data_IF_130598450759
#
_entry.id   IF_130598450759
#
_cell.length_a   1.000
_cell.length_b   1.000
_cell.length_c   1.000
_cell.angle_alpha   90.00
_cell.angle_beta   90.00
_cell.angle_gamma   90.00
#
_symmetry.space_group_name_H-M   'P 1'
#
loop_
_entity.id
_entity.type
_entity.pdbx_description
1 polymer ?
#
# COMPACT_ATOMS: atom_id res chain seq x y z
N UNK A 1 34.65 43.46 1.26
CA UNK A 1 34.28 42.53 1.38
C UNK A 1 32.61 42.33 1.32
N UNK A 2 31.70 41.85 0.88
CA UNK A 2 30.21 41.96 1.05
C UNK A 2 30.37 41.21 2.29
N UNK A 3 29.21 41.85 3.06
CA UNK A 3 28.59 41.44 4.30
C UNK A 3 27.46 41.03 4.30
N UNK A 4 28.13 39.42 4.75
CA UNK A 4 27.70 38.37 5.26
C UNK A 4 26.26 38.59 6.44
N UNK A 5 25.01 38.97 5.83
CA UNK A 5 24.09 39.43 6.61
C UNK A 5 23.58 37.77 6.97
N UNK A 6 23.38 37.55 8.38
CA UNK A 6 23.12 36.23 9.08
C UNK A 6 22.11 35.68 8.56
N UNK A 7 21.98 34.88 7.82
CA UNK A 7 20.70 33.85 7.95
C UNK A 7 20.51 32.91 9.16
N UNK A 8 20.65 33.50 10.12
CA UNK A 8 19.81 33.07 11.25
C UNK A 8 18.71 32.32 11.02
N UNK A 9 18.95 31.18 10.58
CA UNK A 9 17.03 29.73 11.05
C UNK A 9 17.19 30.41 12.36
N UNK A 10 15.72 31.00 12.35
CA UNK A 10 14.78 31.52 13.53
C UNK A 10 14.14 30.12 13.07
N UNK A 11 14.10 29.23 14.05
CA UNK A 11 14.04 28.02 13.75
C UNK A 11 13.37 27.65 15.75
N UNK A 12 12.59 26.75 15.82
CA UNK A 12 12.10 26.58 17.01
C UNK A 12 11.79 24.78 17.14
N UNK A 13 11.98 24.69 18.29
CA UNK A 13 11.86 22.58 18.65
C UNK A 13 10.29 22.45 19.05
N UNK A 14 9.80 21.76 18.31
CA UNK A 14 8.16 21.61 18.41
C UNK A 14 7.84 20.12 18.39
N UNK A 15 7.18 19.17 19.81
CA UNK A 15 6.65 18.09 19.24
C UNK A 15 5.18 17.88 18.44
N UNK A 16 6.06 16.55 17.64
CA UNK A 16 5.15 16.07 16.47
C UNK A 16 4.03 15.49 16.88
N UNK A 17 2.74 15.57 16.85
CA UNK A 17 1.58 15.71 17.19
C UNK A 17 0.88 14.08 16.74
N UNK A 18 1.48 13.72 16.49
CA UNK A 18 1.75 11.83 15.22
C UNK A 18 2.30 10.74 16.75
N UNK A 19 4.26 11.75 16.70
CA UNK A 19 4.59 10.73 16.78
C UNK A 19 5.62 11.30 18.34
N UNK A 20 5.05 12.24 18.97
CA UNK A 20 5.83 13.02 19.69
C UNK A 20 6.87 12.99 19.63
N UNK A 21 8.03 12.54 18.90
CA UNK A 21 9.15 13.34 19.01
C UNK A 21 9.54 14.87 18.17
N UNK A 22 10.19 15.76 18.31
CA UNK A 22 10.35 16.74 18.96
C UNK A 22 10.97 17.23 17.45
N UNK A 23 10.79 18.22 16.52
CA UNK A 23 11.32 18.45 14.96
C UNK A 23 11.32 19.85 15.40
N UNK A 24 12.46 21.05 14.24
CA UNK A 24 12.35 22.30 14.01
C UNK A 24 11.06 22.46 13.21
N UNK A 25 10.53 24.03 13.66
CA UNK A 25 9.84 24.31 12.47
C UNK A 25 10.58 25.94 12.91
N UNK A 26 10.04 26.56 11.46
CA UNK A 26 10.14 27.93 11.69
C UNK A 26 9.29 28.82 12.43
N UNK A 27 10.09 30.01 12.97
CA UNK A 27 9.13 30.81 13.92
C UNK A 27 7.97 31.49 13.25
N UNK A 28 7.16 31.62 13.77
CA UNK A 28 5.89 32.22 13.18
C UNK A 28 5.20 31.47 12.09
N UNK A 29 5.02 30.45 11.94
CA UNK A 29 4.39 29.31 11.58
C UNK A 29 3.11 28.79 12.38
N UNK A 30 2.50 30.27 12.63
CA UNK A 30 1.16 30.34 13.48
C UNK A 30 0.11 29.97 12.54
N UNK A 31 -0.74 28.57 12.51
CA UNK A 31 -2.23 28.27 12.73
C UNK A 31 -2.96 26.73 12.31
N UNK A 32 -1.78 26.38 12.28
CA UNK A 32 -2.65 24.70 12.63
C UNK A 32 -2.03 24.21 13.79
N UNK A 33 -3.16 23.80 14.66
CA UNK A 33 -3.24 22.81 15.71
C UNK A 33 -2.13 21.31 15.67
N UNK A 34 -1.94 21.02 14.41
CA UNK A 34 -1.13 19.47 14.84
C UNK A 34 0.21 20.10 13.83
N UNK A 35 1.54 20.67 14.15
CA UNK A 35 2.83 20.47 13.86
C UNK A 35 3.03 18.80 13.65
N UNK A 36 2.81 18.23 12.19
CA UNK A 36 3.60 17.09 11.89
C UNK A 36 4.60 17.09 11.76
N UNK A 37 5.77 16.27 12.22
CA UNK A 37 7.23 16.16 11.49
C UNK A 37 7.26 15.60 10.05
N UNK A 38 8.28 16.24 9.14
CA UNK A 38 8.44 15.75 7.53
C UNK A 38 8.13 13.79 7.38
N UNK A 39 8.94 13.41 8.68
CA UNK A 39 9.08 11.94 8.63
C UNK A 39 7.58 11.23 8.97
N UNK A 40 6.79 11.74 9.29
CA UNK A 40 4.99 11.51 9.42
C UNK A 40 4.63 11.61 8.27
N UNK A 41 4.99 13.08 7.52
CA UNK A 41 4.03 13.14 6.20
C UNK A 41 4.79 11.76 5.47
N UNK A 42 6.26 11.62 4.82
CA UNK A 42 6.45 10.83 4.36
C UNK A 42 5.85 9.31 4.15
N UNK A 43 6.03 8.99 5.85
CA UNK A 43 5.49 8.06 5.94
C UNK A 43 3.83 8.01 5.59
N UNK A 44 2.96 8.60 5.98
CA UNK A 44 1.80 8.60 5.40
C UNK A 44 1.51 8.55 3.85
N UNK A 45 1.88 9.32 3.35
CA UNK A 45 2.06 9.11 1.61
C UNK A 45 3.04 7.55 0.97
N UNK A 46 4.17 6.79 1.87
CA UNK A 46 4.62 6.02 1.75
C UNK A 46 3.00 4.38 1.90
N UNK A 47 2.21 4.71 3.01
CA UNK A 47 0.94 4.30 3.28
C UNK A 47 -0.20 4.19 1.90
N UNK A 48 -0.23 5.50 2.31
CA UNK A 48 -1.36 5.67 1.08
C UNK A 48 -0.72 5.16 -0.56
N UNK A 49 0.39 5.57 -1.12
CA UNK A 49 1.33 4.62 -2.54
C UNK A 49 0.98 2.58 -2.40
N UNK A 50 1.72 2.56 -0.97
CA UNK A 50 1.56 1.14 -1.05
C UNK A 50 -0.51 0.49 -0.68
N UNK A 51 -1.28 1.01 -0.40
CA UNK A 51 -2.61 1.28 -0.36
C UNK A 51 -2.97 0.98 -1.55
N UNK A 52 -2.49 1.85 -2.54
CA UNK A 52 -2.90 2.36 -4.01
C UNK A 52 -2.43 0.92 -4.79
N UNK A 53 -1.16 0.30 -4.33
CA UNK A 53 -0.21 -0.34 -5.34
C UNK A 53 -1.41 -1.88 -5.19
N UNK A 54 -1.74 -2.29 -3.82
CA UNK A 54 -2.54 -3.39 -3.46
C UNK A 54 -4.18 -3.50 -4.01
N UNK A 55 -4.41 -2.33 -4.18
CA UNK A 55 -5.47 -2.26 -4.44
C UNK A 55 -5.69 -2.08 -6.55
N UNK A 56 -4.49 -2.04 -6.89
CA UNK A 56 -4.24 -2.22 -8.31
C UNK A 56 -4.19 -3.30 -8.58
N UNK A 57 -3.30 -4.25 -8.28
CA UNK A 57 -2.62 -5.77 -8.04
C UNK A 57 -4.21 -6.27 -8.03
N UNK A 58 -5.22 -6.30 -6.54
CA UNK A 58 -6.20 -7.13 -6.49
C UNK A 58 -7.20 -6.86 -7.82
N UNK A 59 -7.12 -5.69 -8.75
CA UNK A 59 -8.01 -4.86 -9.57
C UNK A 59 -8.09 -6.09 -11.08
N UNK A 60 -6.33 -5.60 -11.06
CA UNK A 60 -5.66 -6.62 -11.94
C UNK A 60 -6.36 -8.07 -12.17
N UNK A 61 -6.19 -8.56 -10.98
CA UNK A 61 -6.61 -10.46 -10.66
C UNK A 61 -8.55 -10.44 -11.08
N UNK A 62 -8.89 -9.42 -10.42
CA UNK A 62 -10.44 -9.33 -10.85
C UNK A 62 -10.50 -9.51 -12.16
N UNK A 63 -9.72 -8.05 -12.76
CA UNK A 63 -10.30 -7.71 -14.44
C UNK A 63 -9.71 -9.32 -15.26
N UNK A 64 -8.59 -10.08 -14.89
CA UNK A 64 -8.16 -11.29 -15.27
C UNK A 64 -8.99 -12.42 -14.97
N UNK A 65 -9.65 -12.42 -13.89
CA UNK A 65 -10.79 -13.63 -13.61
C UNK A 65 -11.97 -13.61 -14.38
N UNK A 66 -12.13 -11.94 -14.68
CA UNK A 66 -13.30 -12.13 -15.45
C UNK A 66 -13.31 -12.29 -16.88
N UNK A 67 -12.11 -11.93 -17.54
CA UNK A 67 -11.60 -12.32 -19.03
C UNK A 67 -12.04 -13.76 -18.93
N UNK A 68 -10.96 -14.68 -17.91
CA UNK A 68 -11.18 -16.17 -18.67
C UNK A 68 -12.82 -17.08 -18.19
N UNK A 69 -13.39 -15.99 -17.36
CA UNK A 69 -14.73 -16.26 -17.23
C UNK A 69 -15.64 -15.68 -18.71
N UNK A 70 -15.24 -15.04 -19.19
CA UNK A 70 -15.72 -14.71 -21.11
C UNK A 70 -15.09 -15.89 -21.80
N UNK A 71 -13.79 -16.55 -21.83
CA UNK A 71 -13.30 -17.50 -22.36
C UNK A 71 -13.96 -18.82 -22.42
N UNK A 72 -14.27 -19.01 -20.81
CA UNK A 72 -14.87 -20.27 -20.83
C UNK A 72 -16.31 -19.93 -21.07
N UNK A 73 -17.10 -18.83 -21.56
CA UNK A 73 -18.42 -18.85 -22.44
C UNK A 73 -18.06 -19.24 -23.56
N UNK A 74 -17.26 -18.91 -24.26
CA UNK A 74 -16.93 -18.16 -25.59
C UNK A 74 -15.98 -19.78 -26.20
N UNK A 75 -15.86 -20.37 -25.06
CA UNK A 75 -15.24 -21.67 -26.00
C UNK A 75 -15.85 -22.65 -25.94
N UNK A 76 -15.63 -23.97 -27.11
CA UNK A 76 -16.06 -24.79 -27.13
C UNK A 76 -15.48 -25.90 -27.14
N UNK A 77 -14.33 -25.58 -26.32
CA UNK A 77 -13.25 -27.02 -26.10
C UNK A 77 -13.39 -27.12 -24.80
N UNK A 78 -14.24 -28.85 -24.43
CA UNK A 78 -13.89 -28.84 -22.77
C UNK A 78 -12.70 -28.28 -22.12
N UNK A 79 -11.45 -29.47 -22.68
CA UNK A 79 -9.97 -28.99 -22.01
C UNK A 79 -9.09 -27.55 -22.03
N UNK A 80 -9.95 -26.61 -22.83
CA UNK A 80 -9.76 -25.37 -22.87
C UNK A 80 -10.64 -24.63 -21.65
N UNK A 81 -11.62 -25.21 -21.53
CA UNK A 81 -12.81 -24.55 -20.33
C UNK A 81 -11.93 -25.32 -18.68
N UNK A 82 -11.45 -26.05 -18.77
CA UNK A 82 -11.11 -27.08 -17.36
C UNK A 82 -9.78 -25.97 -17.06
N UNK A 83 -8.82 -25.80 -17.88
CA UNK A 83 -7.59 -25.53 -17.65
C UNK A 83 -8.17 -23.54 -17.03
N UNK A 84 -9.00 -22.67 -17.60
CA UNK A 84 -9.52 -21.34 -17.61
C UNK A 84 -9.98 -21.53 -15.77
N UNK A 85 -10.71 -22.82 -15.74
CA UNK A 85 -11.46 -22.81 -14.06
C UNK A 85 -10.37 -23.04 -13.00
N UNK A 86 -9.74 -23.70 -13.81
CA UNK A 86 -8.36 -24.15 -12.70
C UNK A 86 -7.75 -22.67 -12.67
N UNK A 87 -7.08 -21.81 -13.51
CA UNK A 87 -6.52 -20.74 -12.88
C UNK A 87 -7.68 -19.64 -12.07
N UNK A 88 -8.76 -19.76 -12.31
CA UNK A 88 -10.06 -18.78 -11.91
C UNK A 88 -9.37 -19.10 -10.16
N UNK A 89 -9.80 -20.82 -10.11
CA UNK A 89 -9.72 -20.79 -8.48
C UNK A 89 -8.76 -20.97 -7.87
N UNK A 90 -7.14 -20.58 -8.84
CA UNK A 90 -5.94 -20.50 -8.29
C UNK A 90 -6.05 -19.16 -7.90
N UNK A 91 -6.63 -18.50 -8.20
CA UNK A 91 -6.52 -16.80 -8.53
C UNK A 91 -7.83 -16.58 -7.58
N UNK A 92 -8.47 -17.14 -7.59
CA UNK A 92 -9.50 -16.64 -6.16
C UNK A 92 -9.51 -16.74 -5.22
N UNK A 93 -8.58 -17.90 -4.57
CA UNK A 93 -7.59 -18.85 -4.10
C UNK A 93 -6.82 -17.33 -3.46
N UNK A 94 -5.91 -17.03 -3.91
CA UNK A 94 -4.74 -16.11 -3.45
C UNK A 94 -5.44 -15.15 -3.10
N UNK A 95 -6.89 -14.52 -3.78
CA UNK A 95 -7.10 -13.42 -3.54
C UNK A 95 -7.97 -13.15 -2.34
N UNK A 96 -8.16 -13.78 -1.71
CA UNK A 96 -9.38 -14.47 -0.95
C UNK A 96 -8.06 -14.18 0.26
N UNK A 97 -7.10 -15.25 0.41
CA UNK A 97 -5.98 -14.96 1.15
C UNK A 97 -5.39 -13.63 1.28
N UNK A 98 -5.40 -13.06 0.30
CA UNK A 98 -4.64 -11.57 0.44
C UNK A 98 -5.71 -11.01 1.45
N UNK A 99 -6.89 -11.05 1.05
CA UNK A 99 -7.91 -10.17 1.96
C UNK A 99 -8.03 -10.58 3.61
N UNK A 100 -8.26 -11.89 3.66
CA UNK A 100 -7.55 -12.37 5.33
C UNK A 100 -6.23 -11.93 6.19
N UNK A 101 -5.04 -11.98 5.23
CA UNK A 101 -4.34 -11.28 5.73
C UNK A 101 -4.16 -9.72 6.27
N UNK A 102 -5.18 -9.17 5.11
CA UNK A 102 -4.63 -7.86 5.52
C UNK A 102 -5.78 -7.60 6.78
N UNK A 103 -6.55 -8.22 6.95
CA UNK A 103 -7.72 -8.11 7.99
C UNK A 103 -7.28 -8.38 9.18
N UNK A 104 -6.46 -9.34 9.41
CA UNK A 104 -5.64 -10.37 10.17
C UNK A 104 -4.37 -9.17 10.64
N UNK A 105 -3.84 -7.76 10.15
CA UNK A 105 -2.75 -7.22 9.90
C UNK A 105 -3.59 -5.45 10.65
N UNK A 106 -4.80 -5.54 9.93
CA UNK A 106 -5.55 -4.39 10.44
C UNK A 106 -5.82 -4.93 12.24
N UNK A 107 -6.38 -6.24 12.71
CA UNK A 107 -6.42 -6.62 13.82
C UNK A 107 -5.44 -6.69 15.18
N UNK A 108 -4.29 -7.13 14.57
CA UNK A 108 -3.07 -7.64 15.45
C UNK A 108 -1.92 -6.53 15.32
N UNK A 109 -2.02 -6.16 14.01
CA UNK A 109 -0.54 -5.69 14.10
C UNK A 109 0.26 -6.65 13.89
N UNK A 110 0.73 -7.91 14.08
CA UNK A 110 1.24 -8.38 14.03
C UNK A 110 2.74 -8.74 12.84
N UNK A 111 3.75 -8.69 13.28
CA UNK A 111 4.37 -9.07 11.89
C UNK A 111 4.66 -10.12 11.52
N UNK A 112 4.50 -11.43 11.87
CA UNK A 112 3.75 -12.52 11.40
C UNK A 112 2.94 -12.38 10.22
N UNK A 113 2.31 -11.89 10.30
CA UNK A 113 1.11 -11.63 9.01
C UNK A 113 1.80 -10.27 7.94
N UNK A 114 1.94 -9.55 8.64
CA UNK A 114 2.60 -9.33 7.45
C UNK A 114 3.81 -9.32 6.46
N UNK A 115 4.64 -10.79 6.95
CA UNK A 115 6.10 -10.95 6.73
C UNK A 115 5.01 -12.13 5.13
N UNK A 116 3.65 -12.83 5.85
CA UNK A 116 3.21 -13.76 5.23
C UNK A 116 2.22 -12.85 4.35
N UNK A 117 2.27 -11.71 4.15
CA UNK A 117 1.23 -11.20 3.19
C UNK A 117 2.41 -10.65 2.02
N UNK A 118 3.69 -9.79 2.17
CA UNK A 118 4.57 -9.73 1.91
C UNK A 118 4.88 -11.05 0.62
N UNK A 119 5.35 -12.17 1.52
CA UNK A 119 5.01 -13.52 0.18
C UNK A 119 4.20 -13.84 -0.51
N UNK A 120 2.85 -13.50 0.38
CA UNK A 120 2.05 -13.67 -0.93
C UNK A 120 1.71 -12.71 -1.58
N UNK A 121 2.36 -11.82 -1.87
CA UNK A 121 2.09 -10.19 -2.33
C UNK A 121 3.41 -10.66 -3.72
N UNK A 122 4.13 -11.62 -3.15
CA UNK A 122 5.41 -11.66 -4.57
C UNK A 122 4.49 -12.41 -5.67
N UNK A 123 3.80 -13.47 -5.32
CA UNK A 123 3.46 -14.90 -5.86
C UNK A 123 2.04 -13.79 -6.53
N UNK A 124 1.65 -12.99 -5.70
CA UNK A 124 0.04 -12.50 -6.69
C UNK A 124 0.80 -11.60 -7.96
N UNK A 125 2.45 -11.31 -8.05
CA UNK A 125 2.62 -10.45 -9.37
C UNK A 125 3.55 -11.50 -10.20
N UNK A 126 3.35 -12.22 -9.83
CA UNK A 126 3.53 -14.00 -10.96
C UNK A 126 2.59 -13.82 -11.64
N UNK A 127 1.36 -13.88 -11.67
CA UNK A 127 -0.01 -14.02 -12.09
C UNK A 127 -0.55 -12.70 -12.69
N UNK A 128 -0.12 -11.43 -12.69
CA UNK A 128 -0.10 -10.22 -13.23
C UNK A 128 0.15 -10.03 -14.56
N UNK A 129 -0.60 -10.09 -15.15
CA UNK A 129 -0.23 -10.09 -17.25
C UNK A 129 1.22 -9.53 -17.33
#
# INVERSE_FOLDING_TARGET
MPDSNDNKLNVELIPCSLCGNPFMSKKGQSESKDFICDNCIKLQERKKDLLNSVMSSQKEIKTSIKEMENQISISESIKKKEVFLENIKTRSELLTKSVELLKKIEETNDQKYIDEYKALYEKLKEHLP
#
